data_IF_252913245737
#
_entry.id   IF_252913245737
#
_cell.length_a   1.000
_cell.length_b   1.000
_cell.length_c   1.000
_cell.angle_alpha   90.00
_cell.angle_beta   90.00
_cell.angle_gamma   90.00
#
_symmetry.space_group_name_H-M   'P 1'
#
loop_
_entity.id
_entity.type
_entity.pdbx_description
1 polymer ?
#
# COMPACT_ATOMS: atom_id res chain seq x y z
N UNK A 1 8.36 24.11 -4.00
CA UNK A 1 7.94 23.54 -4.59
C UNK A 1 7.86 24.96 -6.33
N UNK A 2 9.06 24.75 -7.00
CA UNK A 2 9.63 25.87 -7.65
C UNK A 2 8.62 26.03 -9.47
N UNK A 3 7.76 24.97 -9.77
CA UNK A 3 7.30 24.89 -10.86
C UNK A 3 6.17 24.20 -10.56
N UNK A 4 4.72 25.36 -11.84
CA UNK A 4 3.17 24.84 -11.59
C UNK A 4 3.16 23.10 -11.67
N UNK A 5 4.23 22.71 -12.54
CA UNK A 5 4.23 21.56 -12.64
C UNK A 5 4.02 20.36 -11.12
N UNK A 6 5.14 21.06 -10.46
CA UNK A 6 5.27 20.23 -8.90
C UNK A 6 3.78 20.31 -8.23
N UNK A 7 3.44 21.75 -8.39
CA UNK A 7 2.42 21.89 -7.27
C UNK A 7 0.97 21.29 -7.79
N UNK A 8 1.02 21.06 -9.03
CA UNK A 8 -0.08 19.90 -9.63
C UNK A 8 0.25 18.75 -9.31
N UNK A 9 1.20 18.43 -9.68
CA UNK A 9 1.96 17.00 -8.85
C UNK A 9 1.56 16.46 -7.20
N UNK A 10 2.37 17.93 -6.73
CA UNK A 10 1.76 17.36 -5.35
C UNK A 10 0.38 17.36 -5.02
N UNK A 11 -0.78 17.97 -5.36
CA UNK A 11 -1.83 18.58 -5.03
C UNK A 11 -2.82 17.04 -6.00
N UNK A 12 -1.99 16.40 -7.11
CA UNK A 12 -3.11 15.07 -7.43
C UNK A 12 -2.36 13.84 -7.00
N UNK A 13 -1.25 13.79 -6.64
CA UNK A 13 -0.76 12.57 -5.88
C UNK A 13 -0.27 12.25 -4.50
N UNK A 14 0.09 13.37 -4.21
CA UNK A 14 0.57 13.58 -2.56
C UNK A 14 -0.41 14.05 -1.29
N UNK A 15 -0.88 15.38 -1.64
CA UNK A 15 -1.67 16.40 -0.84
C UNK A 15 -2.42 15.66 -0.31
N UNK A 16 -2.81 15.09 0.57
CA UNK A 16 -4.25 14.82 1.06
C UNK A 16 -4.84 16.17 1.80
N UNK A 17 -6.44 15.41 1.85
CA UNK A 17 -7.93 16.64 1.75
C UNK A 17 -8.00 16.83 3.53
N UNK A 18 -7.37 17.90 3.91
CA UNK A 18 -7.72 18.41 5.35
C UNK A 18 -9.09 18.79 5.24
N UNK A 19 -9.70 17.95 5.75
CA UNK A 19 -11.70 18.34 5.93
C UNK A 19 -11.69 19.50 7.38
N UNK A 20 -10.98 19.62 8.52
CA UNK A 20 -11.08 20.88 9.13
C UNK A 20 -10.16 22.52 8.66
N UNK A 21 -9.51 22.15 7.57
CA UNK A 21 -8.69 23.57 6.97
C UNK A 21 -9.62 23.66 5.35
N UNK A 22 -10.31 22.62 4.90
CA UNK A 22 -10.84 23.10 3.75
C UNK A 22 -10.48 22.46 2.60
N UNK A 23 -9.04 22.33 2.77
CA UNK A 23 -8.10 22.38 1.46
C UNK A 23 -7.15 21.04 1.25
N UNK A 24 -6.64 20.59 0.55
CA UNK A 24 -5.35 19.57 0.15
C UNK A 24 -4.15 20.18 1.15
N UNK A 25 -3.24 19.28 1.59
CA UNK A 25 -1.95 19.97 2.11
C UNK A 25 -0.88 20.38 1.05
N UNK A 26 -0.15 21.44 1.68
CA UNK A 26 1.05 21.97 1.13
C UNK A 26 2.28 20.84 0.94
N UNK A 27 3.46 21.55 0.43
CA UNK A 27 4.16 20.85 0.45
C UNK A 27 4.87 20.20 1.95
N UNK A 28 4.97 21.26 2.58
CA UNK A 28 5.26 20.96 4.13
C UNK A 28 4.43 20.76 5.04
N UNK A 29 3.31 20.43 4.96
CA UNK A 29 2.55 19.56 5.65
C UNK A 29 2.77 18.24 5.09
N UNK A 30 2.99 17.80 3.90
CA UNK A 30 3.20 16.52 3.58
C UNK A 30 4.65 16.28 3.85
N UNK A 31 5.77 16.49 4.20
CA UNK A 31 7.02 16.93 4.61
C UNK A 31 6.85 16.50 6.19
N UNK A 32 5.66 17.13 7.15
CA UNK A 32 5.75 16.51 8.17
C UNK A 32 4.94 15.47 8.42
N UNK A 33 4.18 15.14 7.78
CA UNK A 33 3.24 14.01 7.88
C UNK A 33 4.06 12.59 7.17
N UNK A 34 5.39 12.61 6.18
CA UNK A 34 6.32 11.67 6.56
C UNK A 34 7.37 11.37 7.49
N UNK A 35 7.52 12.73 8.57
CA UNK A 35 8.10 12.74 9.04
C UNK A 35 7.76 11.72 10.44
N UNK A 36 6.26 12.54 10.71
CA UNK A 36 5.56 11.50 11.64
C UNK A 36 5.56 10.32 11.78
N UNK A 37 5.05 9.96 10.47
CA UNK A 37 5.39 8.50 10.68
C UNK A 37 6.29 7.45 10.66
N UNK A 38 7.53 8.49 9.98
CA UNK A 38 8.74 8.04 10.10
C UNK A 38 9.13 7.51 11.86
N UNK A 39 8.93 8.96 12.47
CA UNK A 39 9.10 8.81 14.11
C UNK A 39 8.18 7.98 14.79
N UNK A 40 6.94 8.08 14.16
CA UNK A 40 5.76 6.50 14.85
C UNK A 40 6.42 5.19 14.81
N UNK A 41 7.03 4.87 13.54
CA UNK A 41 7.60 3.66 12.86
C UNK A 41 8.58 3.50 13.60
N UNK A 42 9.76 4.04 14.19
CA UNK A 42 11.21 3.87 14.76
C UNK A 42 10.69 3.30 15.78
N UNK A 43 9.64 4.22 16.60
CA UNK A 43 9.41 4.35 18.19
C UNK A 43 8.55 3.14 18.22
N UNK A 44 7.84 2.63 17.74
CA UNK A 44 6.94 1.20 18.06
C UNK A 44 8.19 0.02 17.37
N UNK A 45 9.47 0.28 16.82
CA UNK A 45 10.56 -0.87 16.83
C UNK A 45 11.73 -0.53 17.44
N UNK A 46 11.87 0.47 18.94
CA UNK A 46 12.20 0.60 19.77
C UNK A 46 14.04 1.26 19.30
N UNK A 47 13.60 1.80 17.74
CA UNK A 47 15.25 2.37 17.61
C UNK A 47 14.40 3.79 18.02
N UNK A 48 15.97 4.32 18.40
CA UNK A 48 16.62 5.70 19.07
C UNK A 48 16.94 6.83 18.04
N UNK A 49 16.85 7.40 17.43
CA UNK A 49 17.28 8.64 16.03
C UNK A 49 17.19 9.86 16.97
N UNK A 50 18.65 10.20 16.87
CA UNK A 50 18.98 11.74 17.59
C UNK A 50 17.54 13.00 16.65
N UNK A 51 17.26 13.61 17.57
CA UNK A 51 17.09 14.72 16.90
C UNK A 51 17.52 15.98 16.04
N UNK A 52 18.99 15.99 15.63
CA UNK A 52 19.80 16.50 14.77
C UNK A 52 20.00 15.30 13.67
N UNK A 53 19.70 14.38 13.39
CA UNK A 53 19.20 13.61 12.47
C UNK A 53 17.61 13.77 11.66
N UNK A 54 16.72 13.56 12.88
CA UNK A 54 15.44 13.96 11.91
C UNK A 54 15.45 15.43 11.95
N UNK A 55 16.29 16.21 12.10
CA UNK A 55 16.22 17.62 11.71
C UNK A 55 16.90 17.72 10.60
N UNK A 56 17.59 16.63 10.22
CA UNK A 56 18.70 16.48 8.61
C UNK A 56 17.77 16.35 7.74
N UNK A 57 16.72 14.68 8.20
CA UNK A 57 15.83 13.95 7.11
C UNK A 57 15.04 15.47 6.50
N UNK A 58 13.97 15.95 7.78
CA UNK A 58 13.21 16.69 7.60
C UNK A 58 13.87 18.02 6.50
N UNK A 59 15.20 18.48 6.51
CA UNK A 59 15.15 19.65 5.89
C UNK A 59 15.45 18.95 4.24
N UNK A 60 16.43 17.95 4.63
CA UNK A 60 16.76 17.14 3.08
C UNK A 60 15.45 16.95 1.98
N UNK A 61 14.46 16.16 2.86
CA UNK A 61 12.93 16.14 2.46
C UNK A 61 12.55 17.29 1.88
N UNK A 62 12.21 18.37 2.78
CA UNK A 62 11.76 19.97 2.39
C UNK A 62 12.50 20.32 1.12
N UNK A 63 13.69 20.30 1.36
CA UNK A 63 14.42 20.67 0.43
C UNK A 63 14.60 20.47 -1.24
N UNK A 64 13.37 18.90 -1.40
CA UNK A 64 13.91 18.01 -2.21
C UNK A 64 15.80 17.29 -2.60
N UNK A 65 16.04 17.69 -1.82
CA UNK A 65 17.64 17.04 -1.59
C UNK A 65 17.55 15.28 -1.40
N UNK A 66 17.02 14.93 -1.01
CA UNK A 66 16.62 13.62 -0.33
C UNK A 66 14.95 13.01 -0.04
N UNK A 67 14.41 11.83 -0.82
CA UNK A 67 13.13 11.57 -0.81
C UNK A 67 13.21 9.67 -0.38
N UNK A 68 11.97 9.49 0.49
CA UNK A 68 12.09 8.11 0.83
C UNK A 68 11.46 8.01 -0.85
N UNK A 69 10.98 6.53 -1.01
CA UNK A 69 9.93 6.42 -1.96
C UNK A 69 8.38 7.29 -2.02
N UNK A 70 8.25 7.56 -3.86
CA UNK A 70 7.42 8.54 -3.78
C UNK A 70 6.25 8.05 -3.95
N UNK A 71 6.03 6.48 -3.42
CA UNK A 71 4.93 5.46 -2.78
C UNK A 71 5.14 5.76 -1.41
N UNK A 72 5.83 6.10 -0.41
CA UNK A 72 5.84 6.31 0.77
C UNK A 72 5.29 7.72 1.46
N UNK A 73 5.84 8.52 0.93
CA UNK A 73 5.50 10.02 0.54
C UNK A 73 3.70 9.64 0.37
N UNK A 74 3.42 9.25 -0.31
CA UNK A 74 1.85 8.98 -0.83
C UNK A 74 0.93 8.74 -0.02
N UNK A 75 1.44 7.83 0.54
CA UNK A 75 1.11 6.81 1.61
C UNK A 75 1.18 6.78 3.26
N UNK A 76 2.35 7.60 3.48
CA UNK A 76 2.95 8.02 5.06
C UNK A 76 1.52 8.10 5.73
N UNK A 77 1.17 7.95 7.03
CA UNK A 77 0.35 8.24 8.17
C UNK A 77 -0.67 7.03 8.24
N UNK A 78 -1.47 7.34 8.23
CA UNK A 78 -2.60 6.19 9.37
C UNK A 78 -3.03 5.19 8.15
N UNK A 79 -2.55 5.77 6.61
CA UNK A 79 -2.86 4.03 5.61
C UNK A 79 -1.43 3.15 6.00
N UNK A 80 -0.54 3.83 6.12
CA UNK A 80 0.81 2.64 6.52
C UNK A 80 0.89 2.08 8.14
N UNK A 81 0.01 3.08 8.77
CA UNK A 81 0.42 2.98 10.32
C UNK A 81 -0.86 1.68 10.60
N UNK A 82 -1.25 1.77 9.85
CA UNK A 82 -2.70 0.09 9.55
C UNK A 82 -2.07 -1.06 8.87
N UNK A 83 -1.66 -0.88 7.67
CA UNK A 83 -0.36 -1.84 6.43
C UNK A 83 0.21 -1.19 5.89
N UNK A 84 1.51 -2.06 6.37
CA UNK A 84 3.14 -1.23 5.26
C UNK A 84 3.45 -1.87 4.15
N UNK A 85 1.98 -2.95 3.84
CA UNK A 85 2.34 -3.78 2.23
C UNK A 85 1.81 -2.24 1.63
N UNK A 86 0.96 -1.13 1.36
CA UNK A 86 0.97 -0.41 0.49
C UNK A 86 2.13 0.46 0.29
N UNK A 87 3.17 0.61 1.03
CA UNK A 87 4.50 1.21 0.88
C UNK A 87 5.15 0.49 -0.97
N UNK A 88 4.96 -0.77 -1.02
CA UNK A 88 5.36 -1.27 -2.11
C UNK A 88 4.65 -1.00 -3.53
N UNK A 89 5.16 -0.64 -4.49
CA UNK A 89 4.86 -0.26 -5.67
C UNK A 89 4.27 -1.76 -6.16
N UNK A 90 5.18 -2.43 -6.55
CA UNK A 90 4.93 -4.06 -6.92
C UNK A 90 5.53 -5.35 -6.27
N UNK A 91 4.99 -6.10 -6.54
CA UNK A 91 5.08 -7.54 -5.60
C UNK A 91 5.24 -8.37 -7.00
N UNK A 92 5.99 -9.97 -6.07
CA UNK A 92 5.53 -11.05 -7.47
C UNK A 92 5.49 -12.18 -6.28
N UNK A 93 4.61 -13.28 -6.99
CA UNK A 93 4.33 -14.48 -6.38
C UNK A 93 4.14 -15.76 -7.10
N UNK A 94 4.08 -16.75 -6.52
CA UNK A 94 3.94 -17.84 -7.30
C UNK A 94 2.67 -18.33 -7.36
N UNK A 95 1.67 -18.96 -7.94
CA UNK A 95 0.14 -19.17 -7.81
C UNK A 95 0.41 -20.57 -7.78
N UNK A 96 1.15 -21.03 -6.67
CA UNK A 96 1.49 -22.94 -6.60
C UNK A 96 0.21 -23.56 -5.71
N UNK A 97 -0.66 -22.85 -5.10
CA UNK A 97 -2.02 -22.75 -4.38
C UNK A 97 -3.19 -21.76 -4.64
N UNK A 98 -4.25 -22.61 -3.79
CA UNK A 98 -5.44 -21.35 -4.04
C UNK A 98 -5.19 -20.35 -2.85
N UNK A 99 -4.65 -20.45 -1.76
CA UNK A 99 -4.38 -19.33 -1.14
C UNK A 99 -3.30 -18.34 -1.53
N UNK A 100 -2.72 -18.77 -2.24
CA UNK A 100 -1.83 -17.56 -3.21
C UNK A 100 -2.88 -17.02 -4.11
N UNK A 101 -3.99 -17.39 -4.44
CA UNK A 101 -5.16 -16.30 -4.98
C UNK A 101 -5.22 -15.29 -4.45
N UNK A 102 -5.85 -15.72 -2.53
CA UNK A 102 -5.85 -14.69 -2.04
C UNK A 102 -4.91 -13.97 -1.21
N UNK A 103 -3.66 -14.40 -1.29
CA UNK A 103 -2.36 -13.12 -0.88
C UNK A 103 -2.24 -12.38 -1.96
N UNK A 104 -2.53 -12.73 -3.66
CA UNK A 104 -2.49 -12.15 -4.88
C UNK A 104 -3.84 -10.52 -4.57
N UNK A 105 -4.78 -11.10 -4.17
CA UNK A 105 -6.02 -10.07 -3.92
C UNK A 105 -5.41 -9.29 -3.10
N UNK A 106 -5.43 -10.06 -1.94
CA UNK A 106 -4.77 -8.95 -0.57
C UNK A 106 -3.69 -8.33 -0.81
N UNK A 107 -2.89 -8.10 -1.37
CA UNK A 107 -1.82 -7.25 -1.74
C UNK A 107 -2.08 -6.13 -2.88
N UNK A 108 -3.26 -6.74 -3.79
CA UNK A 108 -4.06 -5.81 -4.47
C UNK A 108 -4.77 -4.54 -4.09
N UNK A 109 -5.44 -5.38 -3.07
CA UNK A 109 -6.73 -4.53 -2.42
C UNK A 109 -5.60 -3.60 -1.84
N UNK A 110 -4.86 -3.86 -1.29
CA UNK A 110 -3.16 -2.90 -0.04
C UNK A 110 -2.95 -1.61 -1.31
N UNK A 111 -3.33 -1.63 -2.46
CA UNK A 111 -2.71 -0.76 -3.71
C UNK A 111 -1.32 -1.65 -4.81
N UNK A 112 -0.87 -2.26 -4.05
CA UNK A 112 0.31 -2.62 -4.57
C UNK A 112 -0.12 -3.94 -6.09
N UNK A 113 0.79 -3.28 -7.07
CA UNK A 113 0.91 -4.17 -7.96
C UNK A 113 1.57 -5.78 -8.12
N UNK A 114 0.94 -6.36 -8.58
CA UNK A 114 1.22 -7.58 -8.32
C UNK A 114 1.35 -8.74 -9.71
N UNK A 115 2.48 -9.15 -9.85
CA UNK A 115 3.10 -10.34 -10.78
C UNK A 115 2.59 -11.50 -10.50
N UNK A 116 2.40 -12.46 -11.21
CA UNK A 116 2.15 -14.06 -10.86
C UNK A 116 2.65 -14.68 -11.93
N UNK A 117 3.55 -16.17 -11.21
CA UNK A 117 3.64 -17.27 -12.57
C UNK A 117 2.83 -18.21 -12.05
N UNK A 118 2.11 -18.89 -12.92
CA UNK A 118 1.73 -20.15 -13.46
C UNK A 118 2.30 -21.03 -13.81
N UNK A 119 3.38 -21.73 -13.49
CA UNK A 119 4.06 -22.38 -13.78
C UNK A 119 3.65 -23.84 -13.63
N UNK A 120 3.20 -24.43 -14.87
CA UNK A 120 3.22 -26.35 -14.72
C UNK A 120 3.21 -26.86 -13.34
N UNK A 121 4.55 -26.56 -13.69
CA UNK A 121 5.65 -27.48 -12.21
C UNK A 121 4.52 -27.50 -10.53
N UNK A 122 4.64 -26.06 -10.27
CA UNK A 122 4.25 -25.93 -9.29
C UNK A 122 2.08 -25.73 -8.78
N UNK A 123 1.90 -25.63 -9.97
CA UNK A 123 0.24 -25.78 -10.23
C UNK A 123 -0.31 -26.93 -9.87
N UNK A 124 0.39 -27.82 -11.08
CA UNK A 124 -0.60 -29.18 -11.09
C UNK A 124 -1.23 -29.78 -9.95
N UNK A 125 -0.10 -30.24 -9.03
CA UNK A 125 -0.20 -30.77 -7.63
C UNK A 125 -1.11 -30.22 -6.79
N UNK A 126 -1.04 -28.63 -6.72
CA UNK A 126 -2.19 -28.16 -5.55
C UNK A 126 -2.92 -27.75 -5.94
N UNK A 127 -3.30 -27.19 -7.20
CA UNK A 127 -4.65 -26.60 -7.34
C UNK A 127 -5.72 -27.96 -7.85
N UNK A 128 -6.91 -27.24 -7.11
CA UNK A 128 -8.06 -28.35 -7.34
C UNK A 128 -8.55 -28.91 -8.99
N UNK A 129 -8.80 -29.52 -9.40
CA UNK A 129 -9.77 -29.67 -11.01
C UNK A 129 -10.94 -29.41 -10.39
N UNK A 130 -10.78 -28.42 -11.47
CA UNK A 130 -12.61 -27.49 -12.37
C UNK A 130 -13.48 -28.86 -12.46
N UNK A 131 -14.51 -29.04 -11.66
CA UNK A 131 -15.25 -30.17 -11.89
C UNK A 131 -16.38 -29.36 -12.87
N UNK A 132 -16.95 -29.91 -14.10
CA UNK A 132 -18.19 -29.60 -14.82
C UNK A 132 -19.29 -29.21 -13.96
N UNK A 133 -19.92 -28.36 -14.04
CA UNK A 133 -21.39 -28.08 -13.32
C UNK A 133 -22.67 -29.01 -13.66
N UNK A 134 -23.38 -29.76 -12.82
CA UNK A 134 -24.11 -31.06 -13.07
C UNK A 134 -25.53 -29.73 -13.28
N UNK A 135 -26.13 -30.72 -14.20
CA UNK A 135 -27.57 -29.86 -14.97
C UNK A 135 -28.64 -29.33 -13.58
N UNK A 136 -28.62 -30.06 -12.74
CA UNK A 136 -29.02 -30.38 -11.36
C UNK A 136 -28.66 -30.06 -10.45
N UNK A 137 -27.53 -29.41 -10.37
CA UNK A 137 -26.58 -28.97 -8.78
C UNK A 137 -27.73 -27.67 -8.24
N UNK A 138 -27.62 -27.85 -6.98
CA UNK A 138 -28.15 -26.88 -6.53
C UNK A 138 -26.93 -25.97 -6.23
N UNK A 139 -27.50 -24.66 -6.29
CA UNK A 139 -26.50 -23.09 -6.15
C UNK A 139 -26.72 -22.76 -5.01
N UNK A 140 -25.21 -23.13 -4.29
CA UNK A 140 -24.84 -22.01 -3.00
C UNK A 140 -24.86 -21.04 -2.81
N UNK A 141 -26.11 -20.04 -2.58
CA UNK A 141 -25.54 -18.66 -2.95
C UNK A 141 -24.01 -17.91 -1.56
N UNK A 142 -22.89 -17.36 -1.56
CA UNK A 142 -22.12 -17.20 -0.61
C UNK A 142 -22.27 -15.42 -0.60
N UNK A 143 -22.63 -15.08 0.41
CA UNK A 143 -22.59 -13.58 1.27
C UNK A 143 -21.02 -13.05 1.25
N UNK A 144 -20.69 -12.40 0.52
CA UNK A 144 -19.73 -11.67 0.72
C UNK A 144 -19.42 -10.05 1.40
N UNK A 145 -19.44 -10.24 3.22
CA UNK A 145 -18.96 -9.11 3.75
C UNK A 145 -18.00 -8.36 2.98
N UNK A 146 -18.88 -6.46 2.62
CA UNK A 146 -17.99 -5.65 2.51
C UNK A 146 -16.53 -5.04 2.90
N UNK A 147 -15.27 -6.23 3.32
CA UNK A 147 -14.57 -6.13 4.26
C UNK A 147 -13.21 -6.53 3.03
N UNK A 148 -11.88 -5.55 3.47
CA UNK A 148 -10.74 -6.56 2.44
C UNK A 148 -10.66 -8.27 3.26
N UNK A 149 -10.91 -8.68 4.03
CA UNK A 149 -10.86 -9.95 4.68
C UNK A 149 -12.38 -10.75 4.04
N UNK A 150 -12.88 -9.97 3.76
CA UNK A 150 -14.08 -11.09 3.55
C UNK A 150 -14.20 -11.14 1.89
N UNK A 151 -13.43 -9.95 1.37
CA UNK A 151 -13.30 -10.46 -0.42
C UNK A 151 -11.90 -11.26 -0.45
N UNK A 152 -11.57 -11.72 0.29
CA UNK A 152 -10.25 -12.57 0.52
C UNK A 152 -10.87 -13.89 0.97
N UNK A 153 -12.07 -14.81 1.46
CA UNK A 153 -12.81 -15.62 1.51
C UNK A 153 -13.30 -16.10 0.48
#
# INVERSE_FOLDING_TARGET
LKTDLQVFQLLDKFARFDEQLGRRENWEEVCQRVMNYFKWHCSNKNYQISDDIWSKLHKGLLNLEAAPSMRCVQMAGPALMRDQMGVYNCSFLFLDCVDALVEDLYILMQGTGVGFSVEREYTVENFPRIKRQKKNQEIKTHVIPDTTEGWCE
#
